data_IF_668163208219
#
_entry.id   IF_668163208219
#
_cell.length_a   1.000
_cell.length_b   1.000
_cell.length_c   1.000
_cell.angle_alpha   90.00
_cell.angle_beta   90.00
_cell.angle_gamma   90.00
#
_symmetry.space_group_name_H-M   'P 1'
#
loop_
_entity.id
_entity.type
_entity.pdbx_description
1 polymer ?
#
# COMPACT_ATOMS: atom_id res chain seq x y z
N UNK A 1 -13.35 -35.06 7.58
CA UNK A 1 -13.38 -33.52 7.39
C UNK A 1 -14.48 -32.81 6.48
N UNK A 2 -15.36 -32.13 7.10
CA UNK A 2 -15.88 -31.23 6.24
C UNK A 2 -15.33 -29.81 5.63
N UNK A 3 -15.15 -29.69 4.95
CA UNK A 3 -14.79 -28.30 4.04
C UNK A 3 -15.58 -27.02 4.55
N UNK A 4 -15.30 -26.21 5.50
CA UNK A 4 -16.12 -24.97 5.99
C UNK A 4 -16.19 -24.57 4.68
N UNK A 5 -17.31 -24.20 4.21
CA UNK A 5 -17.88 -23.65 2.42
C UNK A 5 -17.27 -22.10 2.98
N UNK A 6 -16.48 -22.00 1.90
CA UNK A 6 -16.07 -20.50 2.03
C UNK A 6 -16.93 -19.76 2.15
N UNK A 7 -17.51 -18.85 2.47
CA UNK A 7 -18.60 -17.60 2.58
C UNK A 7 -17.70 -16.73 1.99
N UNK A 8 -18.28 -16.90 0.31
CA UNK A 8 -17.42 -15.81 0.09
C UNK A 8 -18.32 -14.09 0.56
N UNK A 9 -17.26 -13.13 0.46
CA UNK A 9 -17.38 -12.03 1.13
C UNK A 9 -18.63 -11.38 0.56
N UNK A 10 -19.89 -11.09 0.92
CA UNK A 10 -21.48 -10.47 0.54
C UNK A 10 -20.83 -9.28 -0.16
N UNK A 11 -20.77 -9.54 -1.83
CA UNK A 11 -20.79 -8.39 -2.98
C UNK A 11 -20.92 -7.08 -1.67
N UNK A 12 -20.29 -5.59 -2.28
CA UNK A 12 -20.41 -4.27 -1.81
C UNK A 12 -21.76 -3.86 -1.68
N UNK A 13 -22.65 -4.51 -2.20
CA UNK A 13 -24.16 -4.38 -1.61
C UNK A 13 -24.99 -4.50 -0.48
N UNK A 14 -24.30 -5.51 0.17
CA UNK A 14 -24.96 -6.12 1.06
C UNK A 14 -24.69 -5.34 2.56
N UNK A 15 -25.23 -5.24 3.22
CA UNK A 15 -24.58 -4.73 4.98
C UNK A 15 -23.71 -6.08 5.40
N UNK A 16 -22.80 -6.01 5.82
CA UNK A 16 -22.03 -6.57 6.30
C UNK A 16 -22.35 -6.50 7.93
N UNK A 17 -22.44 -7.37 8.74
CA UNK A 17 -22.76 -7.87 10.24
C UNK A 17 -22.08 -8.12 10.91
N UNK A 18 -20.47 -7.60 10.26
CA UNK A 18 -19.05 -8.09 10.90
C UNK A 18 -18.53 -6.86 10.95
N UNK A 19 -17.66 -6.64 11.70
CA UNK A 19 -16.55 -5.16 11.56
C UNK A 19 -15.52 -5.59 10.58
N UNK A 20 -15.28 -4.97 9.38
CA UNK A 20 -14.21 -5.08 8.93
C UNK A 20 -12.98 -5.39 9.24
N UNK A 21 -12.72 -5.04 10.11
CA UNK A 21 -11.25 -5.55 10.87
C UNK A 21 -11.28 -6.99 10.95
N UNK A 22 -11.99 -7.49 11.34
CA UNK A 22 -12.40 -9.21 11.54
C UNK A 22 -11.50 -10.10 10.48
N UNK A 23 -11.89 -9.23 8.84
CA UNK A 23 -10.94 -9.76 7.89
C UNK A 23 -9.18 -9.84 7.85
N UNK A 24 -8.91 -8.88 8.57
CA UNK A 24 -7.06 -8.72 8.72
C UNK A 24 -7.13 -9.70 10.13
N UNK A 25 -8.07 -9.70 10.68
CA UNK A 25 -7.77 -11.08 12.29
C UNK A 25 -8.18 -12.38 11.68
N UNK A 26 -8.80 -12.66 11.06
CA UNK A 26 -8.68 -13.88 9.97
C UNK A 26 -7.69 -14.38 9.54
N UNK A 27 -7.37 -13.34 8.68
CA UNK A 27 -5.72 -13.42 7.71
C UNK A 27 -4.61 -14.10 8.80
N UNK A 28 -4.78 -12.83 9.90
CA UNK A 28 -3.52 -13.33 10.83
C UNK A 28 -3.74 -14.66 11.56
N UNK A 29 -4.79 -14.89 11.44
CA UNK A 29 -5.62 -17.11 12.25
C UNK A 29 -4.44 -17.64 11.08
N UNK A 30 -5.19 -17.52 9.58
CA UNK A 30 -5.03 -18.40 8.86
C UNK A 30 -3.37 -18.55 8.94
N UNK A 31 -2.79 -17.36 8.87
CA UNK A 31 -1.25 -17.55 8.61
C UNK A 31 -0.95 -18.38 9.99
N UNK A 32 -1.31 -17.76 11.20
CA UNK A 32 -0.63 -18.60 12.12
C UNK A 32 -0.97 -20.17 12.43
N UNK A 33 -2.39 -20.62 11.74
CA UNK A 33 -2.60 -21.76 11.86
C UNK A 33 -2.18 -22.97 10.78
N UNK A 34 -2.31 -22.10 9.92
CA UNK A 34 -1.61 -23.14 8.51
C UNK A 34 -0.61 -22.62 7.34
N UNK A 35 -0.32 -21.44 7.81
CA UNK A 35 0.94 -20.76 7.10
C UNK A 35 2.21 -21.98 7.24
N UNK A 36 3.38 -21.72 6.29
CA UNK A 36 4.38 -22.36 6.31
C UNK A 36 5.74 -21.67 6.39
N UNK A 37 6.33 -21.91 7.13
CA UNK A 37 7.87 -21.34 7.17
C UNK A 37 8.83 -21.26 6.08
N UNK A 38 9.24 -19.92 5.70
CA UNK A 38 9.78 -19.65 4.72
C UNK A 38 11.06 -18.85 4.91
N UNK A 39 11.89 -19.25 4.12
CA UNK A 39 13.34 -18.12 3.98
C UNK A 39 14.20 -17.59 3.35
N UNK A 40 13.48 -16.12 3.76
CA UNK A 40 13.03 -15.34 2.85
C UNK A 40 14.44 -14.58 2.91
N UNK A 41 14.95 -13.36 2.22
CA UNK A 41 16.11 -12.80 2.03
C UNK A 41 16.13 -11.72 3.63
N UNK A 42 14.63 -11.33 3.93
CA UNK A 42 15.28 -10.61 5.66
C UNK A 42 14.85 -11.11 6.56
N UNK A 43 14.72 -12.91 6.94
CA UNK A 43 14.59 -13.35 7.48
C UNK A 43 13.54 -14.81 7.44
N UNK A 44 13.52 -15.30 8.71
CA UNK A 44 12.53 -16.40 8.70
C UNK A 44 10.63 -16.00 8.64
N UNK A 45 9.53 -16.28 7.92
CA UNK A 45 8.43 -15.84 8.10
C UNK A 45 7.78 -16.84 7.74
N UNK A 46 6.49 -16.67 8.39
CA UNK A 46 5.39 -18.06 8.40
C UNK A 46 4.48 -17.09 7.19
N UNK A 47 3.87 -18.11 6.25
CA UNK A 47 3.40 -17.63 4.83
C UNK A 47 2.54 -18.29 4.66
N UNK A 48 1.39 -17.52 3.99
CA UNK A 48 -0.07 -18.19 2.70
C UNK A 48 0.53 -17.48 1.36
N UNK A 49 -0.10 -18.05 0.42
CA UNK A 49 -0.57 -17.12 -0.94
C UNK A 49 -1.85 -17.13 -1.21
N UNK A 50 -2.28 -15.68 -1.88
CA UNK A 50 -3.43 -15.34 -1.53
C UNK A 50 -4.30 -14.95 -0.50
N UNK A 51 -4.55 -13.34 -0.45
CA UNK A 51 -5.71 -12.96 0.18
C UNK A 51 -6.17 -11.55 -0.29
N UNK A 52 -7.97 -11.77 0.11
CA UNK A 52 -8.99 -10.45 -0.31
C UNK A 52 -8.90 -10.13 0.89
N UNK A 53 -9.24 -8.68 0.98
CA UNK A 53 -9.96 -7.78 1.97
C UNK A 53 -10.53 -6.61 1.61
N UNK A 54 -11.54 -6.28 2.19
CA UNK A 54 -12.48 -4.91 1.38
C UNK A 54 -13.45 -4.26 3.07
N UNK A 55 -12.31 -3.02 2.73
CA UNK A 55 -13.24 -2.38 3.91
C UNK A 55 -14.10 -0.81 3.51
N UNK A 56 -14.73 -0.19 4.08
CA UNK A 56 -15.89 0.05 4.00
C UNK A 56 -14.99 1.81 4.21
N UNK A 57 -15.93 2.82 3.57
CA UNK A 57 -14.94 4.32 3.47
C UNK A 57 -16.08 5.33 3.59
N UNK A 58 -17.26 4.50 3.88
CA UNK A 58 -18.44 5.16 3.54
C UNK A 58 -19.03 5.81 4.91
N UNK A 59 -19.45 6.98 4.63
CA UNK A 59 -19.70 8.13 5.86
C UNK A 59 -18.27 8.57 6.70
N UNK A 60 -17.74 8.74 5.59
CA UNK A 60 -15.90 9.61 6.17
C UNK A 60 -14.80 8.47 6.79
N UNK A 61 -15.42 7.48 6.72
CA UNK A 61 -14.35 6.37 7.93
C UNK A 61 -13.24 5.81 7.31
N UNK A 62 -12.31 5.53 8.10
CA UNK A 62 -11.56 5.46 8.12
C UNK A 62 -11.00 3.92 8.54
N UNK A 63 -10.50 2.80 8.27
CA UNK A 63 -10.94 1.39 8.69
C UNK A 63 -9.10 1.53 9.70
N UNK A 64 -9.54 2.18 10.51
CA UNK A 64 -7.79 1.65 11.45
C UNK A 64 -8.63 0.54 12.02
N UNK A 65 -7.35 -0.01 12.54
CA UNK A 65 -7.81 -1.41 13.27
C UNK A 65 -7.64 -0.53 14.68
N UNK A 66 -8.40 -1.48 15.66
CA UNK A 66 -9.16 -0.99 16.76
C UNK A 66 -8.26 -1.98 18.41
N UNK A 67 -7.96 -3.37 17.27
CA UNK A 67 -7.13 -4.21 18.13
C UNK A 67 -5.63 -4.04 18.35
N UNK A 68 -5.20 -3.32 17.29
CA UNK A 68 -3.72 -2.63 18.01
C UNK A 68 -3.40 -0.88 17.46
N UNK A 69 -2.59 -0.36 17.75
CA UNK A 69 -2.35 0.90 18.05
C UNK A 69 -1.21 1.38 16.66
N UNK A 70 -1.91 1.93 15.55
CA UNK A 70 -1.84 2.56 14.43
C UNK A 70 -1.30 3.67 14.46
N UNK A 71 0.03 3.75 14.04
CA UNK A 71 0.76 5.52 13.60
C UNK A 71 0.40 6.26 12.37
N UNK A 72 -0.94 6.22 12.36
CA UNK A 72 -1.79 7.22 10.86
C UNK A 72 -0.95 7.88 10.15
N UNK A 73 -0.67 8.90 11.91
CA UNK A 73 -0.15 10.53 11.57
C UNK A 73 1.36 9.77 10.17
N UNK A 74 1.80 8.99 10.62
CA UNK A 74 2.98 8.67 9.98
C UNK A 74 2.75 7.77 8.53
N UNK A 75 1.91 7.15 8.71
CA UNK A 75 0.87 6.97 7.58
C UNK A 75 0.52 7.82 6.09
N UNK A 76 -0.16 8.75 7.14
CA UNK A 76 -0.65 10.11 5.95
C UNK A 76 0.89 11.03 5.89
N UNK A 77 2.10 10.81 6.58
CA UNK A 77 2.94 12.04 5.88
C UNK A 77 3.97 11.11 5.07
N UNK A 78 4.11 9.93 5.08
CA UNK A 78 4.68 9.25 3.84
C UNK A 78 3.32 9.14 2.33
N UNK A 79 2.37 9.00 2.56
CA UNK A 79 1.18 8.80 1.55
C UNK A 79 1.24 10.26 0.89
N UNK A 80 1.76 11.16 1.79
CA UNK A 80 1.82 13.11 1.16
C UNK A 80 2.82 12.73 0.68
N UNK A 81 4.11 12.34 0.63
CA UNK A 81 5.62 12.37 0.26
C UNK A 81 6.02 11.39 -0.96
N UNK A 82 4.69 10.42 -0.88
CA UNK A 82 4.62 9.75 -2.24
C UNK A 82 3.89 10.74 -3.79
N UNK A 83 2.84 11.52 -2.92
CA UNK A 83 2.19 12.22 -3.49
C UNK A 83 2.36 13.50 -4.60
N UNK A 84 3.72 13.81 -3.69
CA UNK A 84 4.58 15.09 -3.96
C UNK A 84 5.86 14.74 -5.12
N UNK A 85 5.74 13.08 -5.11
CA UNK A 85 6.94 12.38 -6.35
C UNK A 85 8.19 12.59 -5.78
N UNK A 86 8.30 12.67 -4.47
CA UNK A 86 9.87 12.41 -3.78
C UNK A 86 10.64 11.37 -3.72
N UNK A 87 11.68 11.21 -3.62
CA UNK A 87 12.26 10.31 -3.35
C UNK A 87 13.41 10.14 -2.07
N UNK A 88 13.53 11.62 -1.43
CA UNK A 88 15.07 11.87 -0.61
C UNK A 88 13.89 11.76 0.54
N UNK A 89 14.72 10.92 1.47
CA UNK A 89 13.85 10.46 2.85
C UNK A 89 14.49 11.36 3.85
N UNK A 90 15.46 12.46 3.69
CA UNK A 90 15.11 13.84 4.26
C UNK A 90 14.43 14.16 4.70
N UNK A 91 13.40 14.53 3.90
CA UNK A 91 12.22 14.99 3.98
C UNK A 91 11.34 14.44 5.11
N UNK A 92 11.24 12.85 4.96
CA UNK A 92 10.56 11.96 5.91
C UNK A 92 11.14 12.15 7.16
N UNK A 93 12.39 12.06 7.46
CA UNK A 93 13.25 12.42 8.79
C UNK A 93 12.89 13.58 9.23
N UNK A 94 12.76 14.82 8.87
CA UNK A 94 12.97 16.15 9.22
C UNK A 94 11.42 16.20 9.61
N UNK A 95 10.17 15.21 9.13
CA UNK A 95 8.98 15.07 9.98
C UNK A 95 9.12 13.82 10.91
N UNK A 96 10.19 13.54 11.99
CA UNK A 96 10.28 12.36 12.61
C UNK A 96 9.53 10.92 12.23
N UNK A 97 9.48 10.73 10.90
CA UNK A 97 8.86 9.52 10.15
C UNK A 97 10.50 8.94 9.33
N UNK A 98 10.71 7.50 10.13
CA UNK A 98 11.35 6.74 10.06
C UNK A 98 11.50 5.57 9.03
N UNK A 99 10.43 5.38 8.64
CA UNK A 99 10.09 3.94 7.66
C UNK A 99 11.12 3.73 6.89
N UNK A 100 11.87 4.83 6.05
CA UNK A 100 12.54 4.39 4.95
C UNK A 100 14.08 4.78 5.44
N UNK A 101 14.61 5.10 6.39
CA UNK A 101 15.90 5.29 7.21
C UNK A 101 16.88 3.87 6.92
N UNK A 102 16.34 2.83 7.20
CA UNK A 102 16.83 1.27 7.18
C UNK A 102 17.10 1.52 5.23
N UNK A 103 16.29 1.52 4.75
CA UNK A 103 16.52 1.63 3.20
C UNK A 103 17.17 2.30 2.29
N UNK A 104 17.57 3.42 3.20
CA UNK A 104 18.40 4.43 2.76
C UNK A 104 19.37 5.13 3.51
N UNK A 105 20.04 4.16 4.22
CA UNK A 105 21.18 3.95 5.01
C UNK A 105 22.48 4.18 4.36
N UNK A 106 24.04 4.60 4.23
CA UNK A 106 24.90 4.29 2.90
C UNK A 106 24.68 2.79 3.25
N UNK A 107 24.94 2.33 4.00
CA UNK A 107 25.25 0.86 4.39
C UNK A 107 24.22 0.11 3.51
N UNK A 108 23.18 0.57 3.89
CA UNK A 108 22.18 -0.25 3.19
C UNK A 108 22.12 -0.21 1.25
N UNK A 109 22.66 0.85 0.78
CA UNK A 109 22.62 1.38 -0.72
C UNK A 109 23.56 0.70 -1.03
N UNK A 110 24.54 0.43 -0.43
CA UNK A 110 25.77 0.17 -0.74
C UNK A 110 26.08 -1.46 -1.48
N UNK A 111 25.04 -2.16 0.05
CA UNK A 111 24.67 -3.55 0.02
C UNK A 111 23.82 -3.97 -1.03
N UNK A 112 23.18 -2.84 -1.53
CA UNK A 112 22.12 -3.27 -2.66
C UNK A 112 23.47 -2.50 -4.27
N UNK A 113 24.26 -2.49 -4.26
CA UNK A 113 24.64 -2.09 -5.32
C UNK A 113 24.45 -0.73 -6.30
N UNK A 114 23.78 0.24 -4.94
CA UNK A 114 23.38 1.32 -5.22
C UNK A 114 24.81 2.51 -4.85
N UNK A 115 26.11 2.51 -4.85
CA UNK A 115 26.65 2.81 -4.43
C UNK A 115 26.96 4.30 -5.09
N UNK A 116 25.96 4.57 -6.30
CA UNK A 116 26.33 6.22 -6.55
C UNK A 116 25.52 7.32 -6.13
N UNK A 117 24.41 6.87 -4.93
CA UNK A 117 23.45 7.98 -4.42
C UNK A 117 23.96 7.92 -3.23
N UNK A 118 23.57 9.24 -2.99
CA UNK A 118 23.86 9.93 -1.32
C UNK A 118 23.02 9.20 -1.00
N UNK A 119 23.36 9.10 0.74
CA UNK A 119 22.69 8.57 1.78
C UNK A 119 20.94 9.72 1.62
N UNK A 120 20.41 8.65 2.33
CA UNK A 120 18.26 9.60 1.91
C UNK A 120 18.02 9.33 0.30
N UNK A 121 18.92 9.00 -0.54
CA UNK A 121 18.41 8.89 -1.78
C UNK A 121 17.66 7.51 -2.10
N UNK A 122 16.49 7.48 -2.49
CA UNK A 122 16.02 5.82 -2.41
C UNK A 122 15.83 5.96 -4.05
N UNK A 123 16.28 6.63 -4.42
CA UNK A 123 15.86 5.74 -6.44
C UNK A 123 14.69 6.27 -6.78
N UNK A 124 14.32 5.57 -7.91
CA UNK A 124 13.25 5.87 -8.70
C UNK A 124 11.37 5.08 -7.84
N UNK A 125 11.27 5.17 -6.76
CA UNK A 125 10.42 4.69 -5.85
C UNK A 125 9.18 4.99 -6.02
N UNK A 126 8.21 4.77 -5.31
CA UNK A 126 6.74 4.85 -5.29
C UNK A 126 6.41 6.38 -6.19
N UNK A 127 7.10 7.61 -5.20
CA UNK A 127 6.90 8.69 -5.64
C UNK A 127 7.12 8.70 -7.11
N UNK A 128 8.33 8.93 -7.79
CA UNK A 128 8.40 8.83 -8.87
C UNK A 128 8.04 8.46 -9.59
N UNK A 129 7.37 6.96 -9.11
CA UNK A 129 6.50 6.09 -10.36
C UNK A 129 4.98 6.42 -10.90
N UNK A 130 4.63 7.49 -9.39
CA UNK A 130 3.05 7.77 -9.60
C UNK A 130 3.24 9.16 -10.25
N UNK A 131 4.14 9.72 -9.95
CA UNK A 131 4.23 11.66 -11.10
C UNK A 131 5.31 10.88 -12.32
N UNK A 132 6.39 10.84 -12.26
CA UNK A 132 7.30 10.53 -13.56
C UNK A 132 7.83 9.17 -14.07
N UNK A 133 6.53 8.48 -14.22
CA UNK A 133 6.62 7.36 -14.54
C UNK A 133 7.62 6.84 -15.95
N UNK A 134 8.54 6.24 -15.66
CA UNK A 134 9.42 5.80 -16.84
C UNK A 134 10.54 6.86 -17.14
N UNK A 135 10.26 7.93 -16.46
CA UNK A 135 11.46 9.03 -16.76
C UNK A 135 13.00 8.71 -16.46
N UNK A 136 13.54 8.95 -16.83
CA UNK A 136 15.28 8.39 -16.42
C UNK A 136 15.69 9.13 -15.14
N UNK A 137 15.55 8.44 -14.41
CA UNK A 137 16.16 8.71 -12.77
C UNK A 137 17.53 9.42 -12.75
N UNK A 138 17.61 10.86 -12.34
CA UNK A 138 19.04 11.67 -12.28
C UNK A 138 18.85 12.81 -10.34
N UNK A 139 18.40 11.56 -9.92
CA UNK A 139 18.27 11.94 -8.12
C UNK A 139 17.20 12.72 -8.01
N UNK A 140 17.17 12.87 -6.05
CA UNK A 140 15.89 13.25 -5.70
C UNK A 140 15.77 15.42 -5.89
N UNK A 141 16.91 15.82 -6.33
CA UNK A 141 16.98 17.07 -6.52
C UNK A 141 16.39 17.40 -8.01
N UNK A 142 16.71 16.42 -8.78
CA UNK A 142 16.51 16.77 -10.29
C UNK A 142 14.40 17.10 -10.35
N UNK A 143 14.77 18.31 -11.34
CA UNK A 143 13.51 19.32 -11.66
C UNK A 143 12.88 17.80 -12.89
N UNK A 144 11.82 17.12 -12.58
CA UNK A 144 11.05 15.80 -13.57
C UNK A 144 9.84 16.66 -13.98
N UNK A 145 9.96 17.79 -13.59
CA UNK A 145 8.52 18.52 -14.64
C UNK A 145 8.94 18.27 -16.23
N UNK A 146 7.39 17.69 -16.84
CA UNK A 146 7.41 17.34 -17.98
C UNK A 146 7.75 16.04 -18.46
N UNK A 147 8.67 15.54 -17.64
CA UNK A 147 9.36 14.22 -17.70
C UNK A 147 8.59 12.75 -17.52
N UNK A 148 8.25 11.62 -18.19
CA UNK A 148 8.08 10.73 -17.83
C UNK A 148 6.06 11.17 -17.95
N UNK A 149 5.53 9.78 -17.56
CA UNK A 149 3.62 9.87 -16.80
C UNK A 149 2.88 10.36 -15.89
N UNK A 150 2.68 11.82 -15.64
CA UNK A 150 1.63 11.81 -14.26
C UNK A 150 1.22 10.47 -14.26
N UNK A 151 0.90 9.80 -13.95
CA UNK A 151 -0.38 8.27 -13.79
C UNK A 151 -1.08 9.61 -12.20
N UNK A 152 -0.58 9.74 -11.55
CA UNK A 152 -1.63 10.66 -10.24
C UNK A 152 -2.30 11.31 -11.01
N UNK A 153 -1.82 12.74 -11.69
CA UNK A 153 -2.79 13.61 -12.53
C UNK A 153 -3.33 12.53 -13.56
N UNK A 154 -3.39 11.87 -14.51
CA UNK A 154 -4.08 11.53 -15.30
C UNK A 154 -5.30 10.72 -14.75
N UNK A 155 -5.46 10.29 -13.63
CA UNK A 155 -6.40 9.64 -12.97
C UNK A 155 -7.29 10.94 -12.20
N UNK A 156 -6.88 11.87 -12.13
CA UNK A 156 -7.80 12.94 -11.21
C UNK A 156 -8.12 14.07 -12.17
N UNK A 157 -7.86 14.19 -13.57
CA UNK A 157 -8.37 14.34 -14.68
C UNK A 157 -9.46 13.47 -14.72
N UNK A 158 -9.24 12.62 -15.33
CA UNK A 158 -10.30 11.62 -15.68
C UNK A 158 -11.38 11.60 -14.86
N UNK A 159 -10.92 11.42 -13.57
CA UNK A 159 -12.04 11.39 -12.48
C UNK A 159 -13.21 12.55 -12.39
N UNK A 160 -12.64 13.90 -12.32
CA UNK A 160 -13.08 15.04 -12.54
C UNK A 160 -14.06 15.64 -13.98
N UNK A 161 -13.78 14.69 -15.04
CA UNK A 161 -14.52 14.77 -16.37
C UNK A 161 -15.91 13.55 -16.08
N UNK A 162 -16.88 14.21 -16.03
CA UNK A 162 -17.89 13.45 -16.16
C UNK A 162 -18.12 12.18 -17.04
N UNK A 163 -17.64 12.29 -18.72
CA UNK A 163 -17.27 11.08 -19.37
C UNK A 163 -16.34 10.28 -19.04
N UNK A 164 -15.40 10.60 -18.79
CA UNK A 164 -14.12 9.89 -18.56
C UNK A 164 -14.24 9.30 -17.16
N UNK A 165 -14.86 9.38 -16.48
CA UNK A 165 -14.89 9.08 -14.72
C UNK A 165 -15.12 7.22 -14.57
N UNK A 166 -15.97 7.06 -15.25
CA UNK A 166 -15.99 5.63 -15.85
C UNK A 166 -15.02 4.80 -16.47
N UNK A 167 -14.41 5.49 -17.29
CA UNK A 167 -12.83 4.23 -17.68
C UNK A 167 -12.04 3.58 -16.51
N UNK A 168 -11.80 2.35 -17.68
CA UNK A 168 -11.48 1.18 -16.66
C UNK A 168 -10.05 1.28 -16.53
N UNK A 169 -9.63 2.31 -17.02
CA UNK A 169 -8.23 2.34 -17.75
C UNK A 169 -7.47 3.25 -16.16
N UNK A 170 -7.81 3.79 -15.13
CA UNK A 170 -7.86 4.05 -13.76
C UNK A 170 -6.88 3.51 -13.65
N UNK A 171 -5.70 3.38 -13.82
CA UNK A 171 -4.60 2.79 -13.49
C UNK A 171 -3.09 3.18 -13.01
N UNK A 172 -2.74 3.54 -11.90
CA UNK A 172 -1.28 3.80 -11.36
C UNK A 172 -0.84 2.59 -10.74
N UNK A 173 0.64 2.21 -11.47
CA UNK A 173 1.48 1.45 -11.65
C UNK A 173 2.82 1.99 -10.56
N UNK A 174 3.39 1.27 -9.81
CA UNK A 174 4.69 1.46 -8.96
C UNK A 174 5.78 0.83 -9.91
N UNK A 175 5.32 -0.67 -10.22
CA UNK A 175 5.96 -1.70 -10.56
C UNK A 175 6.59 -1.13 -12.42
N UNK A 176 7.69 -1.04 -11.99
CA UNK A 176 8.68 -0.44 -13.61
C UNK A 176 9.57 -1.39 -13.77
N UNK A 177 9.76 -2.41 -14.19
CA UNK A 177 10.50 -3.62 -14.49
C UNK A 177 12.34 -3.33 -15.17
N UNK A 178 12.12 -1.78 -15.99
CA UNK A 178 12.72 -1.26 -16.53
C UNK A 178 14.35 -0.54 -15.12
N UNK A 179 13.61 -0.10 -13.96
CA UNK A 179 14.04 0.98 -13.17
C UNK A 179 14.25 -0.15 -11.87
N UNK A 180 13.92 -1.17 -11.65
CA UNK A 180 13.67 -2.06 -10.48
C UNK A 180 15.14 -2.00 -9.79
N UNK A 181 16.40 -2.40 -10.73
CA UNK A 181 17.80 -2.17 -10.05
C UNK A 181 17.92 -1.05 -9.58
N UNK A 182 17.57 -0.09 -10.10
CA UNK A 182 17.72 1.46 -9.60
C UNK A 182 16.87 1.92 -7.86
N UNK A 183 15.96 1.11 -7.98
CA UNK A 183 14.91 1.59 -6.65
C UNK A 183 15.77 0.46 -5.07
N UNK A 184 15.81 1.44 -4.04
CA UNK A 184 16.79 1.08 -2.65
C UNK A 184 16.01 -0.10 -2.12
N UNK A 185 14.80 -0.23 -2.53
CA UNK A 185 13.39 -1.29 -2.86
C UNK A 185 12.59 -1.18 -3.33
N UNK A 186 12.24 -2.29 -4.17
CA UNK A 186 11.06 -2.57 -4.98
C UNK A 186 10.02 -2.38 -4.27
N UNK A 187 9.24 -2.21 -4.95
CA UNK A 187 7.72 -1.66 -4.68
C UNK A 187 7.01 -2.95 -4.06
N UNK A 188 6.03 -2.67 -2.97
CA UNK A 188 5.28 -4.08 -2.51
C UNK A 188 3.99 -3.93 -2.90
N UNK A 189 3.35 -2.80 -2.96
CA UNK A 189 1.95 -2.29 -3.33
C UNK A 189 2.26 -1.97 -4.52
N UNK A 190 1.89 -2.77 -5.15
CA UNK A 190 2.57 -2.31 -7.21
C UNK A 190 1.43 -1.57 -7.82
N UNK A 191 -0.12 -2.08 -7.82
CA UNK A 191 -1.05 -1.72 -8.66
C UNK A 191 -2.08 -1.55 -8.01
N UNK A 192 -2.52 0.12 -8.49
CA UNK A 192 -3.82 0.64 -8.09
C UNK A 192 -4.82 0.60 -9.15
N UNK A 193 -6.15 0.50 -8.86
CA UNK A 193 -7.31 0.89 -9.69
C UNK A 193 -8.01 1.59 -8.91
N UNK A 194 -8.53 2.68 -9.27
CA UNK A 194 -9.73 3.36 -9.05
C UNK A 194 -11.29 3.10 -10.14
N UNK A 195 -12.19 2.83 -9.75
CA UNK A 195 -13.37 2.57 -10.44
C UNK A 195 -14.47 3.65 -9.64
N UNK A 196 -15.12 4.04 -10.69
CA UNK A 196 -16.84 5.09 -10.31
C UNK A 196 -17.88 4.33 -10.68
N UNK A 197 -18.54 3.99 -10.03
CA UNK A 197 -20.01 4.06 -10.15
C UNK A 197 -21.26 4.91 -9.93
N UNK A 198 -21.57 5.69 -10.56
CA UNK A 198 -22.74 7.06 -10.33
C UNK A 198 -21.30 7.99 -9.50
N UNK A 199 -21.40 8.49 -8.02
CA UNK A 199 -20.48 9.21 -7.89
C UNK A 199 -19.50 8.21 -6.66
N UNK A 200 -19.80 7.24 -6.71
CA UNK A 200 -19.44 6.14 -5.62
C UNK A 200 -17.19 5.63 -6.52
N UNK A 201 -16.68 6.09 -5.32
CA UNK A 201 -15.41 5.98 -5.84
C UNK A 201 -14.49 4.43 -5.17
N UNK A 202 -14.35 3.97 -5.84
CA UNK A 202 -13.77 2.34 -5.50
C UNK A 202 -12.20 2.47 -5.35
N UNK A 203 -11.42 2.14 -4.71
CA UNK A 203 -9.60 1.99 -4.64
C UNK A 203 -9.56 0.13 -4.66
N UNK A 204 -9.02 -0.62 -5.89
CA UNK A 204 -8.33 -1.83 -5.91
C UNK A 204 -7.04 -2.03 -5.65
N UNK A 205 -6.44 -2.27 -4.98
CA UNK A 205 -5.03 -2.46 -4.42
C UNK A 205 -4.37 -3.94 -4.79
N UNK A 206 -3.51 -3.96 -5.66
CA UNK A 206 -3.07 -5.41 -5.55
C UNK A 206 -1.40 -5.11 -5.01
N UNK A 207 -1.13 -6.05 -4.13
CA UNK A 207 0.18 -5.81 -3.48
C UNK A 207 0.83 -7.25 -3.28
N UNK A 208 1.87 -7.40 -4.08
CA UNK A 208 2.57 -8.49 -4.32
C UNK A 208 3.29 -9.13 -3.17
N UNK A 209 3.82 -8.55 -1.71
CA UNK A 209 3.95 -8.99 -0.55
C UNK A 209 3.55 -8.20 0.83
N UNK A 210 3.08 -8.86 1.54
CA UNK A 210 2.37 -8.21 2.73
C UNK A 210 2.97 -8.86 3.68
N UNK A 211 3.98 -7.80 4.47
CA UNK A 211 3.88 -8.17 6.02
C UNK A 211 2.41 -7.82 7.15
N UNK A 212 2.30 -8.76 7.16
CA UNK A 212 0.79 -8.99 7.47
C UNK A 212 0.67 -8.52 9.02
N UNK A 213 2.24 -8.70 10.11
CA UNK A 213 2.72 -7.85 11.71
C UNK A 213 2.34 -6.53 11.33
N UNK A 214 2.81 -5.80 10.44
CA UNK A 214 3.43 -4.22 10.21
C UNK A 214 3.09 -3.35 9.04
N UNK A 215 3.12 -4.11 7.94
CA UNK A 215 2.81 -3.31 6.71
C UNK A 215 1.50 -3.30 6.39
N UNK A 216 0.66 -4.17 6.65
CA UNK A 216 -0.66 -4.32 6.27
C UNK A 216 -1.57 -3.78 6.54
N UNK A 217 -1.83 -3.48 8.05
CA UNK A 217 -2.31 -2.39 8.68
C UNK A 217 -2.17 -0.83 8.36
N UNK A 218 -0.92 -0.27 8.04
CA UNK A 218 -0.29 0.66 7.37
C UNK A 218 -0.56 0.83 5.95
N UNK A 219 -0.94 0.02 5.35
CA UNK A 219 -1.08 -0.43 3.64
C UNK A 219 -2.47 -0.08 3.45
N UNK A 220 -3.50 -0.70 4.50
CA UNK A 220 -4.63 -0.51 4.79
C UNK A 220 -5.42 0.97 4.81
N UNK A 221 -4.45 1.62 6.20
CA UNK A 221 -4.67 3.07 6.01
C UNK A 221 -4.40 3.92 5.34
N UNK A 222 -3.53 3.50 4.51
CA UNK A 222 -2.73 4.90 3.51
C UNK A 222 -3.43 4.95 1.91
N UNK A 223 -3.94 3.45 1.57
CA UNK A 223 -5.15 3.55 0.55
C UNK A 223 -6.26 4.00 0.96
N UNK A 224 -6.63 4.09 1.97
CA UNK A 224 -7.78 4.59 2.65
C UNK A 224 -8.30 6.16 2.62
N UNK A 225 -7.12 6.76 3.52
CA UNK A 225 -6.45 8.24 3.30
C UNK A 225 -6.49 8.81 1.84
N UNK A 226 -5.90 7.74 0.18
CA UNK A 226 -5.88 8.08 -0.68
C UNK A 226 -6.97 8.11 -1.68
N UNK A 227 -7.85 7.48 -1.30
CA UNK A 227 -8.99 7.21 -1.48
C UNK A 227 -9.71 8.33 -1.23
N UNK A 228 -9.87 9.10 -0.14
CA UNK A 228 -10.76 9.82 0.81
C UNK A 228 -10.25 11.27 -0.37
N UNK A 229 -8.89 11.46 0.01
CA UNK A 229 -7.89 12.69 -0.88
C UNK A 229 -8.41 13.03 -2.27
N UNK A 230 -8.27 11.43 -3.10
CA UNK A 230 -9.14 11.94 -4.56
C UNK A 230 -10.68 12.29 -4.72
N UNK A 231 -11.27 11.09 -3.73
CA UNK A 231 -12.60 11.60 -4.12
C UNK A 231 -13.11 12.88 -3.60
N UNK A 232 -12.40 13.65 -2.79
CA UNK A 232 -12.82 14.38 -2.29
C UNK A 232 -12.40 15.93 -2.91
N UNK A 233 -11.23 15.54 -3.65
CA UNK A 233 -10.73 16.60 -4.65
C UNK A 233 -11.43 16.38 -5.90
N UNK A 234 -12.48 15.23 -6.34
CA UNK A 234 -12.65 14.95 -7.85
C UNK A 234 -14.49 15.01 -7.47
N UNK A 235 -14.68 15.66 -6.47
CA UNK A 235 -16.36 15.29 -6.46
C UNK A 235 -17.16 14.25 -6.17
N UNK A 236 -16.14 13.46 -5.76
CA UNK A 236 -16.66 11.58 -5.64
C UNK A 236 -16.93 12.02 -3.88
N UNK A 237 -17.36 10.61 -3.83
CA UNK A 237 -17.98 9.68 -2.36
C UNK A 237 -16.36 8.57 -2.41
N UNK A 238 -15.81 8.34 -1.38
CA UNK A 238 -15.00 7.78 -0.88
C UNK A 238 -15.80 6.49 -0.49
N UNK A 239 -15.69 5.14 -0.73
CA UNK A 239 -16.79 4.11 -0.86
C UNK A 239 -16.43 2.73 -0.10
N UNK A 240 -15.34 2.34 -1.26
CA UNK A 240 -14.65 1.21 -0.58
C UNK A 240 -13.11 0.99 -1.13
N UNK A 241 -12.08 0.32 -0.06
CA UNK A 241 -11.25 0.18 -0.25
C UNK A 241 -10.74 -1.37 -0.68
N UNK A 242 -10.94 -2.13 -1.87
CA UNK A 242 -10.11 -3.56 -2.12
C UNK A 242 -8.96 -3.56 -2.02
N UNK A 243 -8.35 -4.95 -1.55
CA UNK A 243 -6.96 -5.29 -1.14
C UNK A 243 -7.37 -6.69 -1.76
N UNK A 244 -6.01 -6.83 -2.49
CA UNK A 244 -5.27 -8.27 -3.02
C UNK A 244 -3.86 -8.07 -2.23
N UNK A 245 -3.65 -9.08 -1.70
CA UNK A 245 -2.05 -9.52 -1.14
C UNK A 245 -2.06 -11.08 -2.08
N UNK A 246 -0.69 -10.99 -2.56
CA UNK A 246 -0.07 -12.17 -3.18
C UNK A 246 0.92 -12.91 -2.54
N UNK A 247 1.46 -12.61 -1.75
CA UNK A 247 2.36 -13.28 -0.47
C UNK A 247 1.94 -12.42 0.86
N UNK A 248 1.30 -13.25 2.03
CA UNK A 248 0.97 -12.88 3.41
C UNK A 248 1.65 -13.45 3.98
N UNK A 249 2.21 -13.12 5.03
CA UNK A 249 3.39 -13.46 5.64
C UNK A 249 3.61 -12.73 7.00
N UNK A 250 4.54 -13.19 7.87
CA UNK A 250 4.26 -12.59 9.22
C UNK A 250 5.61 -13.20 9.89
N UNK A 251 6.60 -11.81 10.16
CA UNK A 251 7.96 -12.61 10.87
C UNK A 251 7.79 -13.02 11.77
N UNK A 252 9.35 -13.96 11.64
CA UNK A 252 9.54 -15.11 13.58
C UNK A 252 8.78 -14.39 14.65
N UNK A 253 9.57 -13.05 14.83
CA UNK A 253 9.81 -12.30 15.73
C UNK A 253 8.24 -11.49 15.80
N UNK A 254 7.33 -11.86 14.84
CA UNK A 254 6.09 -11.01 15.24
C UNK A 254 5.14 -12.00 15.49
N UNK A 255 5.17 -13.29 15.60
CA UNK A 255 4.23 -14.53 15.97
C UNK A 255 3.51 -14.64 16.93
N UNK A 256 4.25 -14.15 18.25
CA UNK A 256 3.93 -14.22 19.45
C UNK A 256 3.05 -13.28 20.10
N UNK A 257 3.72 -11.81 19.62
CA UNK A 257 2.74 -10.88 19.56
C UNK A 257 1.27 -10.49 18.97
N UNK A 258 1.37 -11.62 17.86
CA UNK A 258 0.36 -11.22 17.26
C UNK A 258 -0.60 -12.52 17.21
N UNK A 259 -0.67 -13.76 18.33
CA UNK A 259 -0.95 -14.62 18.85
C UNK A 259 -1.73 -14.04 19.96
N UNK A 260 -1.19 -12.99 21.07
CA UNK A 260 -1.64 -12.27 22.11
C UNK A 260 -2.41 -11.46 21.23
N UNK A 261 -2.35 -10.39 19.98
CA UNK A 261 -3.39 -9.43 19.91
C UNK A 261 -4.73 -10.29 19.38
N UNK A 262 -4.88 -11.59 18.60
CA UNK A 262 -5.46 -12.54 18.62
C UNK A 262 -6.75 -12.94 20.15
N UNK A 263 -5.75 -12.79 20.70
CA UNK A 263 -7.23 -13.32 22.57
C UNK A 263 -7.16 -12.31 23.06
N UNK A 264 -6.73 -11.16 22.80
CA UNK A 264 -7.41 -9.67 23.75
C UNK A 264 -8.57 -9.34 22.90
N UNK A 265 -9.44 -9.65 21.49
CA UNK A 265 -10.28 -9.05 20.99
C UNK A 265 -11.38 -9.35 21.72
#
# INVERSE_FOLDING_TARGET
>A
MLRKTLKYPKTFYGKREEHDENQYLSLVSDILEEGTMVKGRNGLTKTIVGSTMEFSLRENFIPFLTSKKLAWKTCLKELLWFISGSTDNKILKEQNVKIWNGNSSREYLDSVGLTHYNEDELGPVYGHQWRHFNAEYKGSEYNYENKGVDQLNYIIENLKDPEKRYSRRLIMSAWNPCQLNEMALPPCHILVQFNVIDKDLTCSLYQRSGDVGLGVPFNIASYSFLTHLIAKHCDLNATSFQYYIGNCHIYDDHLEPLKEQLNNI
#
